data_IF_985143008355
#
_entry.id   IF_985143008355
#
_cell.length_a   1.000
_cell.length_b   1.000
_cell.length_c   1.000
_cell.angle_alpha   90.00
_cell.angle_beta   90.00
_cell.angle_gamma   90.00
#
_symmetry.space_group_name_H-M   'P 1'
#
loop_
_entity.id
_entity.type
_entity.pdbx_description
1 polymer ?
#
# COMPACT_ATOMS: atom_id res chain seq x y z
N UNK A 1 39.63 17.36 17.63
CA UNK A 1 39.43 15.99 16.50
C UNK A 1 37.70 15.68 16.39
N UNK A 2 36.82 16.35 17.13
CA UNK A 2 35.72 15.88 17.26
C UNK A 2 34.38 16.68 16.42
N UNK A 3 34.79 17.29 15.23
CA UNK A 3 33.22 18.29 14.56
C UNK A 3 33.41 17.04 13.67
N UNK A 4 34.00 16.25 12.75
CA UNK A 4 33.77 15.55 11.52
C UNK A 4 33.01 14.21 12.11
N UNK A 5 33.06 13.97 13.28
CA UNK A 5 31.93 12.25 13.55
C UNK A 5 30.34 13.02 13.43
N UNK A 6 30.28 14.57 14.00
CA UNK A 6 28.85 15.14 14.18
C UNK A 6 28.21 15.48 12.51
N UNK A 7 29.15 16.12 11.93
CA UNK A 7 28.92 15.90 10.24
C UNK A 7 28.45 14.75 9.77
N UNK A 8 28.82 13.54 10.19
CA UNK A 8 28.73 12.62 8.93
C UNK A 8 27.44 11.56 9.82
N UNK A 9 27.26 12.22 11.21
CA UNK A 9 25.85 11.70 11.60
C UNK A 9 24.66 12.21 11.10
N UNK A 10 24.86 13.89 11.08
CA UNK A 10 23.64 14.38 10.15
C UNK A 10 23.73 13.97 9.00
N UNK A 11 24.36 13.26 8.31
CA UNK A 11 24.26 13.29 6.67
C UNK A 11 23.68 11.95 6.93
N UNK A 12 23.85 11.31 7.58
CA UNK A 12 23.68 9.62 8.17
C UNK A 12 22.31 9.79 8.33
N UNK A 13 21.87 10.23 9.66
CA UNK A 13 20.06 10.75 9.83
C UNK A 13 19.26 11.55 8.46
N UNK A 14 19.77 12.05 8.16
CA UNK A 14 18.97 12.66 6.87
C UNK A 14 18.67 11.83 6.12
N UNK A 15 19.76 10.46 5.30
CA UNK A 15 19.63 9.90 4.20
C UNK A 15 18.00 8.66 5.01
N UNK A 16 18.80 8.25 6.13
CA UNK A 16 17.42 7.07 6.71
C UNK A 16 16.10 7.89 6.75
N UNK A 17 16.49 9.48 7.22
CA UNK A 17 14.75 9.86 6.97
C UNK A 17 14.04 10.33 5.94
N UNK A 18 14.81 10.02 5.16
CA UNK A 18 14.21 10.34 3.61
C UNK A 18 13.87 8.67 2.76
N UNK A 19 14.66 8.12 3.36
CA UNK A 19 14.16 6.61 3.02
C UNK A 19 13.03 5.74 3.61
N UNK A 20 12.90 6.74 5.23
CA UNK A 20 11.40 6.27 5.84
C UNK A 20 10.41 6.94 5.27
N UNK A 21 10.49 8.05 4.90
CA UNK A 21 9.91 8.64 4.37
C UNK A 21 9.11 8.30 2.68
N UNK A 22 10.20 7.73 2.23
CA UNK A 22 9.55 7.37 0.91
C UNK A 22 9.17 6.11 1.04
N UNK A 23 9.12 5.55 2.07
CA UNK A 23 8.43 3.52 2.29
C UNK A 23 7.13 4.00 2.80
N UNK A 24 6.85 5.22 3.55
CA UNK A 24 5.54 5.44 4.22
C UNK A 24 4.03 5.19 2.94
N UNK A 25 4.21 5.71 1.91
CA UNK A 25 3.55 5.64 0.60
C UNK A 25 3.01 4.06 0.38
N UNK A 26 4.07 3.72 -0.16
CA UNK A 26 4.44 2.27 -0.38
C UNK A 26 3.28 1.27 0.74
N UNK A 27 3.50 1.58 1.60
CA UNK A 27 2.62 0.63 3.00
C UNK A 27 1.09 1.02 2.55
N UNK A 28 0.71 1.88 2.19
CA UNK A 28 -0.46 2.03 2.27
C UNK A 28 -1.28 1.86 0.72
N UNK A 29 -0.68 1.93 -0.06
CA UNK A 29 -1.27 1.05 -1.22
C UNK A 29 -1.70 -0.51 -1.44
N UNK A 30 -0.97 -0.98 -0.48
CA UNK A 30 -1.53 -2.84 0.03
C UNK A 30 -2.50 -2.92 0.82
N UNK A 31 -3.35 -1.86 1.57
CA UNK A 31 -4.41 -2.19 2.27
C UNK A 31 -5.83 -2.90 1.54
N UNK A 32 -5.75 -2.63 0.30
CA UNK A 32 -6.87 -3.15 -0.05
C UNK A 32 -7.16 -4.82 -0.71
N UNK A 33 -7.95 -5.83 -0.72
CA UNK A 33 -8.15 -6.79 -1.10
C UNK A 33 -9.55 -7.00 -2.04
N UNK A 34 -9.93 -7.85 -2.82
CA UNK A 34 -10.83 -8.20 -3.31
C UNK A 34 -11.16 -9.32 -2.71
N UNK A 35 -12.46 -9.73 -2.36
CA UNK A 35 -13.09 -10.79 -1.27
C UNK A 35 -14.09 -11.16 -2.24
N UNK A 36 -14.11 -12.00 -2.90
CA UNK A 36 -14.83 -12.72 -3.40
C UNK A 36 -16.46 -13.00 -2.60
N UNK A 37 -17.59 -12.69 -3.54
CA UNK A 37 -18.91 -12.28 -3.45
C UNK A 37 -19.81 -13.26 -4.52
N UNK A 38 -20.62 -14.08 -4.10
CA UNK A 38 -21.82 -14.41 -4.40
C UNK A 38 -22.84 -13.97 -5.23
N UNK A 39 -23.01 -12.88 -4.78
CA UNK A 39 -24.07 -11.74 -5.64
C UNK A 39 -23.52 -10.17 -5.99
N UNK A 40 -24.16 -9.34 -6.83
CA UNK A 40 -23.67 -8.59 -6.90
C UNK A 40 -23.62 -7.72 -5.66
N UNK A 41 -22.64 -6.67 -5.67
CA UNK A 41 -22.88 -5.49 -4.15
C UNK A 41 -23.65 -4.72 -4.52
N UNK A 42 -23.78 -3.93 -3.48
CA UNK A 42 -24.65 -2.56 -3.67
C UNK A 42 -24.10 -1.19 -4.47
N UNK A 43 -25.36 -0.87 -4.90
CA UNK A 43 -24.49 0.59 -6.40
C UNK A 43 -23.81 1.15 -5.00
N UNK A 44 -22.39 1.74 -6.11
CA UNK A 44 -21.86 2.69 -5.75
C UNK A 44 -20.14 2.37 -4.77
N UNK A 45 -20.47 0.22 -4.62
CA UNK A 45 -19.48 -0.57 -4.05
C UNK A 45 -18.20 -0.59 -5.45
N UNK A 46 -17.13 -0.31 -4.86
CA UNK A 46 -15.96 -1.12 -5.75
C UNK A 46 -16.17 -2.44 -6.04
N UNK A 47 -15.69 -3.01 -7.32
CA UNK A 47 -16.07 -4.19 -7.41
C UNK A 47 -14.68 -4.53 -8.46
N UNK A 48 -14.50 -6.26 -8.77
CA UNK A 48 -13.66 -6.28 -9.52
C UNK A 48 -14.35 -7.36 -10.27
N UNK A 49 -14.47 -7.44 -11.37
CA UNK A 49 -15.29 -8.83 -12.10
C UNK A 49 -14.13 -9.21 -13.43
N UNK A 50 -14.25 -10.87 -12.63
CA UNK A 50 -13.30 -11.55 -14.12
C UNK A 50 -13.74 -12.34 -14.76
N UNK A 51 -13.78 -12.02 -15.49
CA UNK A 51 -14.39 -12.99 -16.68
C UNK A 51 -14.09 -14.07 -17.40
N UNK A 52 -15.20 -15.25 -17.55
CA UNK A 52 -14.99 -15.91 -18.29
C UNK A 52 -14.71 -16.23 -19.76
N UNK A 53 -14.78 -17.27 -20.24
CA UNK A 53 -13.78 -17.33 -21.87
C UNK A 53 -14.98 -16.98 -22.74
N UNK A 54 -15.92 -16.83 -22.62
CA UNK A 54 -16.79 -16.13 -23.60
C UNK A 54 -17.05 -14.26 -23.37
N UNK A 55 -16.95 -14.12 -21.87
CA UNK A 55 -16.94 -13.03 -21.65
C UNK A 55 -15.32 -12.26 -21.95
N UNK A 56 -15.00 -12.98 -22.19
CA UNK A 56 -13.49 -12.28 -22.62
C UNK A 56 -13.33 -12.09 -24.38
N UNK A 57 -13.92 -12.76 -24.78
CA UNK A 57 -14.05 -13.05 -26.05
C UNK A 57 -15.18 -11.62 -26.82
N UNK A 58 -16.16 -11.75 -26.21
CA UNK A 58 -17.08 -10.61 -25.67
C UNK A 58 -17.03 -8.78 -25.87
N UNK A 59 -16.23 -8.93 -24.29
CA UNK A 59 -15.99 -8.05 -23.68
C UNK A 59 -14.94 -7.36 -24.44
N UNK A 60 -14.33 -7.90 -25.20
CA UNK A 60 -12.64 -7.42 -26.06
C UNK A 60 -13.09 -6.93 -27.00
N UNK A 61 -14.27 -6.82 -27.65
CA UNK A 61 -14.87 -5.91 -28.62
C UNK A 61 -15.33 -4.44 -28.11
N UNK A 62 -15.40 -4.27 -26.26
CA UNK A 62 -15.70 -3.48 -25.85
C UNK A 62 -14.84 -2.41 -25.26
N UNK A 63 -13.64 -3.58 -24.18
CA UNK A 63 -12.80 -2.93 -23.33
C UNK A 63 -11.42 -3.52 -23.74
N UNK A 64 -11.39 -3.86 -25.12
CA UNK A 64 -9.83 -4.17 -25.36
C UNK A 64 -9.70 -5.50 -25.51
N UNK A 65 -8.76 -6.29 -26.55
CA UNK A 65 -8.64 -7.61 -26.50
C UNK A 65 -7.76 -8.19 -25.86
N UNK A 66 -7.85 -9.41 -25.10
CA UNK A 66 -7.49 -9.99 -24.38
C UNK A 66 -7.79 -9.48 -23.00
N UNK A 67 -8.48 -9.06 -22.21
CA UNK A 67 -8.92 -8.49 -21.11
C UNK A 67 -9.38 -9.73 -20.49
N UNK A 68 -8.97 -10.06 -19.29
CA UNK A 68 -9.16 -10.91 -17.83
C UNK A 68 -10.23 -10.73 -17.14
N UNK A 69 -9.97 -9.01 -16.65
CA UNK A 69 -10.72 -8.56 -15.32
C UNK A 69 -10.98 -7.10 -16.04
N UNK A 70 -12.24 -6.72 -15.32
CA UNK A 70 -12.44 -5.46 -15.38
C UNK A 70 -12.86 -4.78 -13.65
N UNK A 71 -11.94 -3.66 -13.37
CA UNK A 71 -12.48 -3.14 -11.97
C UNK A 71 -12.72 -1.91 -12.36
N UNK A 72 -14.06 -1.47 -11.10
CA UNK A 72 -14.67 -0.65 -11.25
C UNK A 72 -15.38 -0.06 -10.08
N UNK A 73 -16.25 0.91 -10.31
CA UNK A 73 -17.71 0.98 -9.34
C UNK A 73 -19.04 0.64 -10.01
N UNK A 74 -19.54 -0.57 -9.51
CA UNK A 74 -20.98 -0.42 -9.59
C UNK A 74 -21.96 0.20 -9.91
N UNK A 75 -22.21 0.86 -10.89
CA UNK A 75 -23.24 1.91 -11.18
C UNK A 75 -25.07 1.35 -11.02
N UNK A 76 -25.23 0.09 -11.84
CA UNK A 76 -26.82 -0.54 -11.36
C UNK A 76 -26.32 -1.77 -11.41
N UNK A 77 -27.37 -3.03 -10.95
CA UNK A 77 -27.44 -4.87 -11.13
C UNK A 77 -28.56 -4.77 -11.38
N UNK A 78 -28.69 -5.75 -11.97
CA UNK A 78 -30.17 -5.73 -12.79
C UNK A 78 -29.89 -7.74 -13.18
N UNK A 79 -30.85 -8.61 -13.16
CA UNK A 79 -30.90 -9.94 -13.57
C UNK A 79 -30.39 -10.59 -14.31
N UNK A 80 -30.52 -9.14 -15.29
CA UNK A 80 -29.32 -9.09 -16.72
C UNK A 80 -28.21 -8.10 -17.08
N UNK A 81 -27.85 -7.62 -16.37
CA UNK A 81 -26.88 -6.78 -16.85
C UNK A 81 -26.10 -6.18 -15.11
N UNK A 82 -25.32 -5.97 -15.09
CA UNK A 82 -24.11 -5.32 -14.28
C UNK A 82 -23.71 -3.90 -15.36
N UNK A 83 -24.33 -2.83 -14.35
CA UNK A 83 -23.82 -1.41 -15.15
C UNK A 83 -22.28 -0.74 -14.64
N UNK A 84 -21.35 -0.93 -14.86
CA UNK A 84 -20.17 -1.15 -14.05
C UNK A 84 -19.16 0.51 -14.55
N UNK A 85 -18.92 1.46 -14.04
CA UNK A 85 -18.43 2.64 -14.17
C UNK A 85 -16.51 2.19 -14.21
N UNK A 86 -15.88 2.00 -15.29
CA UNK A 86 -15.10 1.00 -15.64
C UNK A 86 -13.43 2.57 -15.03
N UNK A 87 -12.76 1.56 -14.09
CA UNK A 87 -11.71 2.75 -13.48
C UNK A 87 -10.73 1.82 -13.61
N UNK A 88 -10.35 0.84 -14.23
CA UNK A 88 -9.33 0.01 -14.89
C UNK A 88 -9.59 -1.42 -15.60
N UNK A 89 -8.81 -1.47 -16.64
CA UNK A 89 -9.38 -3.30 -17.37
C UNK A 89 -7.61 -3.36 -17.15
N UNK A 90 -7.58 -5.56 -16.95
CA UNK A 90 -6.82 -6.11 -16.68
C UNK A 90 -6.22 -7.07 -17.98
N UNK A 91 -5.42 -6.74 -18.37
CA UNK A 91 -5.14 -7.82 -19.58
C UNK A 91 -4.96 -9.56 -19.01
N UNK A 92 -4.96 -10.50 -19.75
CA UNK A 92 -4.14 -12.01 -19.81
C UNK A 92 -3.08 -12.01 -19.49
N UNK A 93 -2.32 -10.98 -20.17
CA UNK A 93 -0.82 -10.38 -19.85
C UNK A 93 -0.05 -9.98 -18.89
N UNK A 94 -1.45 -9.73 -17.90
CA UNK A 94 -1.21 -8.83 -16.39
C UNK A 94 -1.08 -7.16 -16.97
N UNK A 95 -1.02 -6.94 -18.05
CA UNK A 95 -1.16 -5.17 -18.34
C UNK A 95 -2.56 -4.35 -18.22
N UNK A 96 -1.81 -3.54 -16.92
CA UNK A 96 -3.53 -2.43 -16.65
C UNK A 96 -3.23 -1.27 -17.51
N UNK A 97 -4.96 -1.53 -18.04
CA UNK A 97 -5.37 -0.37 -18.42
C UNK A 97 -6.10 0.90 -17.87
N UNK A 98 -5.66 2.02 -17.59
CA UNK A 98 -6.84 2.71 -16.87
C UNK A 98 -7.90 3.05 -17.51
N UNK A 99 -8.72 3.54 -17.05
CA UNK A 99 -10.06 4.32 -17.76
C UNK A 99 -10.69 4.92 -17.50
N UNK A 100 -11.71 6.39 -17.58
CA UNK A 100 -11.87 7.84 -16.99
C UNK A 100 -13.00 7.24 -16.71
N UNK A 101 -13.97 6.20 -15.99
CA UNK A 101 -14.87 5.97 -15.54
C UNK A 101 -16.15 5.74 -16.76
N UNK A 102 -15.73 5.49 -17.82
CA UNK A 102 -17.08 4.75 -18.73
C UNK A 102 -18.01 3.62 -18.29
N UNK A 103 -18.84 3.80 -18.62
CA UNK A 103 -19.78 3.24 -18.45
C UNK A 103 -20.36 2.10 -19.11
N UNK A 104 -19.60 0.83 -18.86
CA UNK A 104 -19.76 -0.91 -19.63
C UNK A 104 -20.97 -1.35 -18.93
N UNK A 105 -21.66 -2.11 -19.89
CA UNK A 105 -22.73 -3.03 -19.66
C UNK A 105 -22.15 -4.56 -19.70
N UNK A 106 -22.02 -5.03 -18.08
CA UNK A 106 -21.85 -6.47 -18.56
C UNK A 106 -23.24 -7.78 -18.01
N UNK A 107 -23.14 -9.01 -19.06
CA UNK A 107 -24.08 -9.98 -18.87
C UNK A 107 -23.43 -10.78 -17.52
N UNK A 108 -24.72 -10.92 -16.47
CA UNK A 108 -23.91 -12.09 -16.19
C UNK A 108 -23.32 -13.55 -15.99
N UNK A 109 -23.72 -14.21 -17.53
CA UNK A 109 -23.42 -15.00 -18.26
C UNK A 109 -21.63 -14.51 -19.03
N UNK A 110 -21.12 -13.67 -18.97
CA UNK A 110 -20.12 -13.44 -19.05
C UNK A 110 -19.06 -13.32 -17.65
N UNK A 111 -19.34 -13.03 -16.78
CA UNK A 111 -19.05 -13.00 -15.41
C UNK A 111 -18.11 -14.48 -14.70
N UNK A 112 -17.30 -14.93 -14.70
CA UNK A 112 -16.52 -16.07 -13.58
C UNK A 112 -16.63 -16.19 -12.28
N UNK A 113 -16.26 -14.52 -11.75
CA UNK A 113 -16.27 -14.59 -10.60
C UNK A 113 -16.10 -13.16 -10.14
N UNK A 114 -16.95 -12.74 -8.96
CA UNK A 114 -16.82 -11.18 -8.70
C UNK A 114 -16.02 -10.91 -7.11
N UNK A 115 -15.45 -9.99 -6.99
CA UNK A 115 -15.14 -9.46 -5.83
C UNK A 115 -15.16 -7.81 -5.41
N UNK A 116 -15.41 -8.06 -4.07
CA UNK A 116 -15.65 -6.37 -3.85
C UNK A 116 -14.54 -5.80 -3.06
N UNK A 117 -14.06 -4.86 -3.66
CA UNK A 117 -13.18 -4.11 -3.04
C UNK A 117 -13.08 -3.87 -1.43
N UNK A 118 -12.47 -4.73 -0.46
CA UNK A 118 -12.53 -4.41 0.71
C UNK A 118 -11.14 -3.71 1.56
N UNK A 119 -11.57 -2.92 2.54
CA UNK A 119 -10.33 -2.70 3.31
C UNK A 119 -9.80 -3.49 4.23
N UNK A 120 -8.82 -4.16 4.59
CA UNK A 120 -7.89 -5.35 4.70
C UNK A 120 -7.39 -4.28 6.11
N UNK A 121 -8.26 -4.69 6.99
CA UNK A 121 -7.66 -4.10 8.77
C UNK A 121 -6.62 -4.82 8.83
N UNK A 122 -6.65 -6.05 8.88
CA UNK A 122 -5.58 -7.41 9.74
C UNK A 122 -4.27 -6.99 8.53
N UNK A 123 -3.65 -6.73 7.62
CA UNK A 123 -2.74 -6.16 6.45
C UNK A 123 -2.24 -4.31 7.18
N UNK A 124 -3.41 -3.87 7.48
CA UNK A 124 -2.74 -2.30 7.88
C UNK A 124 -2.57 -2.23 9.42
N UNK A 125 -2.91 -3.50 10.27
CA UNK A 125 -2.35 -3.31 11.24
C UNK A 125 -1.17 -4.14 11.51
N UNK A 126 -0.83 -5.15 10.82
CA UNK A 126 0.31 -5.51 10.56
C UNK A 126 1.60 -4.26 10.32
N UNK A 127 1.33 -3.65 9.48
CA UNK A 127 2.49 -2.68 8.71
C UNK A 127 2.34 -1.40 9.30
N UNK A 128 0.89 -1.33 10.28
CA UNK A 128 1.40 0.01 11.40
C UNK A 128 2.38 -0.24 12.53
N UNK A 129 2.20 -1.86 13.00
CA UNK A 129 3.32 -2.42 13.92
C UNK A 129 4.70 -2.80 13.74
N UNK A 130 4.24 -3.02 12.14
CA UNK A 130 6.07 -3.27 11.77
C UNK A 130 6.69 -1.88 11.64
N UNK A 131 5.68 -0.54 11.26
CA UNK A 131 6.18 0.38 10.85
C UNK A 131 6.46 1.67 12.73
N UNK A 132 6.03 1.08 13.33
CA UNK A 132 6.01 1.42 14.60
C UNK A 132 6.93 1.07 15.49
N UNK A 133 7.75 -0.68 15.01
CA UNK A 133 8.37 -1.19 15.94
C UNK A 133 9.84 -0.96 15.23
N UNK A 134 9.83 -0.97 14.01
CA UNK A 134 11.05 0.00 13.61
C UNK A 134 11.41 1.57 13.39
N UNK A 135 10.69 2.29 14.07
CA UNK A 135 10.60 3.50 14.49
C UNK A 135 11.13 3.36 15.93
N UNK A 136 10.63 2.65 16.65
CA UNK A 136 11.38 2.53 18.52
C UNK A 136 12.47 1.86 17.70
N UNK A 137 12.62 1.46 17.17
CA UNK A 137 14.16 0.82 16.89
C UNK A 137 15.30 1.54 16.70
N UNK A 138 15.00 2.41 16.10
CA UNK A 138 15.53 3.91 15.29
C UNK A 138 15.81 4.52 16.28
N UNK A 139 14.80 5.04 16.96
CA UNK A 139 14.91 5.83 18.14
C UNK A 139 15.83 5.54 19.55
N UNK A 140 15.70 4.21 19.93
CA UNK A 140 16.26 3.73 21.04
C UNK A 140 17.95 3.45 20.53
N UNK A 141 18.26 3.19 19.01
CA UNK A 141 19.41 3.03 18.55
C UNK A 141 20.37 4.21 18.73
N UNK A 142 20.05 5.47 18.58
CA UNK A 142 20.50 6.45 18.26
C UNK A 142 20.67 6.71 19.57
N UNK A 143 19.76 7.00 20.41
CA UNK A 143 20.07 7.33 22.30
C UNK A 143 21.46 6.66 22.93
N UNK A 144 21.17 4.88 22.51
CA UNK A 144 22.58 4.59 23.07
C UNK A 144 23.77 4.67 22.57
N UNK A 145 23.56 4.99 21.54
CA UNK A 145 24.83 5.94 20.95
C UNK A 145 25.21 7.31 21.31
N UNK A 146 24.25 8.31 21.98
CA UNK A 146 24.58 9.18 22.49
C UNK A 146 24.97 9.27 24.04
N UNK A 147 25.33 8.12 24.69
CA UNK A 147 25.70 8.26 26.02
C UNK A 147 26.82 7.84 26.78
N UNK A 148 27.51 7.25 25.26
CA UNK A 148 29.65 7.37 25.51
C UNK A 148 30.08 8.77 26.02
N UNK A 149 29.36 9.41 26.79
CA UNK A 149 30.39 10.52 27.11
C UNK A 149 30.10 10.83 28.87
N UNK A 150 30.59 9.85 29.51
CA UNK A 150 30.29 10.06 31.19
C UNK A 150 31.65 11.00 31.34
N UNK A 151 31.75 12.24 31.78
CA UNK A 151 32.73 13.31 32.53
C UNK A 151 33.37 12.57 33.46
N UNK A 152 34.47 12.00 33.32
CA UNK A 152 35.53 11.47 34.61
C UNK A 152 35.70 13.35 35.70
N UNK A 153 35.29 13.47 36.89
CA UNK A 153 35.62 14.58 36.99
C UNK A 153 36.61 13.74 38.12
N UNK A 154 37.95 13.98 37.77
CA UNK A 154 39.54 13.61 38.54
C UNK A 154 39.77 15.05 39.36
N UNK A 155 38.77 15.23 40.14
CA UNK A 155 38.97 15.81 41.79
C UNK A 155 40.17 15.47 42.11
N UNK A 156 41.43 15.74 42.19
CA UNK A 156 42.98 15.38 42.91
C UNK A 156 42.79 16.72 43.54
N UNK A 157 42.23 16.58 44.69
CA UNK A 157 42.79 18.22 45.92
C UNK A 157 43.97 17.24 46.99
N UNK A 158 44.94 17.70 46.42
CA UNK A 158 46.17 17.52 47.19
C UNK A 158 46.58 18.74 47.86
N UNK A 159 45.81 18.45 49.25
CA UNK A 159 45.85 19.36 50.51
C UNK A 159 47.10 19.07 51.10
N UNK A 160 48.47 19.54 51.41
CA UNK A 160 49.43 19.01 52.35
C UNK A 160 49.75 20.22 53.08
N UNK A 161 49.70 20.78 54.38
CA UNK A 161 49.66 21.40 55.37
C UNK A 161 51.03 21.17 55.91
N UNK A 162 51.56 21.95 55.96
CA UNK A 162 52.51 22.69 56.71
C UNK A 162 52.98 24.12 56.88
#
# INVERSE_FOLDING_TARGET
MTAGAKVCAHVLLRRLARGVLALAPAALAGCYSYVPVESAPAPGVGMQIELNDLGRVEMGRTVGPGVSSIEGVLDSSSDTAFVVRVMQVVGEDGRVIRWEGERVTIRPAYVEQMGTRRFSVGRTVVASAMAGAGFIAVVMGLNLNGQGGAPSSTGSGSNSSK
#
